data_IF_712826044765
#
_entry.id   IF_712826044765
#
_cell.length_a   1.000
_cell.length_b   1.000
_cell.length_c   1.000
_cell.angle_alpha   90.00
_cell.angle_beta   90.00
_cell.angle_gamma   90.00
#
_symmetry.space_group_name_H-M   'P 1'
#
loop_
_entity.id
_entity.type
_entity.pdbx_description
1 polymer ?
#
# COMPACT_ATOMS: atom_id res chain seq x y z
N UNK A 1 7.67 -28.29 -32.40
CA UNK A 1 6.43 -27.64 -32.39
C UNK A 1 6.83 -26.01 -32.52
N UNK A 2 6.62 -24.97 -32.88
CA UNK A 2 6.72 -23.74 -32.37
C UNK A 2 5.39 -23.54 -31.40
N UNK A 3 5.44 -23.30 -30.21
CA UNK A 3 4.21 -23.59 -29.29
C UNK A 3 4.25 -22.10 -29.12
N UNK A 4 2.43 -21.84 -29.25
CA UNK A 4 2.80 -20.12 -28.94
C UNK A 4 2.78 -18.96 -29.83
N UNK A 5 3.29 -19.10 -31.08
CA UNK A 5 3.85 -18.79 -32.09
C UNK A 5 2.51 -18.28 -33.29
N UNK A 6 1.17 -19.43 -33.04
CA UNK A 6 0.27 -18.86 -33.66
C UNK A 6 -0.66 -17.78 -33.63
N UNK A 7 -1.59 -16.75 -33.82
CA UNK A 7 -2.37 -15.52 -34.05
C UNK A 7 -3.44 -15.82 -32.81
N UNK A 8 -3.73 -17.43 -32.65
CA UNK A 8 -4.72 -18.09 -31.85
C UNK A 8 -4.14 -18.34 -30.77
N UNK A 9 -2.78 -18.93 -30.55
CA UNK A 9 -2.23 -19.21 -29.09
C UNK A 9 -1.92 -17.92 -28.85
N UNK A 10 -1.16 -16.81 -29.29
CA UNK A 10 -1.38 -15.34 -28.30
C UNK A 10 -2.02 -14.99 -28.20
N UNK A 11 -3.45 -14.91 -28.77
CA UNK A 11 -4.71 -14.30 -28.22
C UNK A 11 -5.21 -15.10 -26.73
N UNK A 12 -5.10 -16.66 -26.70
CA UNK A 12 -5.17 -17.15 -25.49
C UNK A 12 -4.61 -16.88 -24.18
N UNK A 13 -3.41 -16.60 -24.63
CA UNK A 13 -2.28 -16.46 -23.69
C UNK A 13 -2.89 -14.75 -23.09
N UNK A 14 -3.24 -14.04 -23.94
CA UNK A 14 -3.72 -12.40 -23.59
C UNK A 14 -4.61 -12.94 -22.34
N UNK A 15 -5.70 -13.98 -23.05
CA UNK A 15 -7.04 -14.46 -22.25
C UNK A 15 -6.66 -15.18 -21.05
N UNK A 16 -5.45 -15.98 -21.24
CA UNK A 16 -4.75 -16.13 -19.74
C UNK A 16 -4.25 -15.12 -18.61
N UNK A 17 -3.46 -14.48 -18.94
CA UNK A 17 -3.27 -13.26 -18.88
C UNK A 17 -4.05 -12.39 -17.73
N UNK A 18 -5.51 -12.42 -18.10
CA UNK A 18 -6.27 -11.43 -18.21
C UNK A 18 -6.82 -11.87 -17.04
N UNK A 19 -7.06 -13.40 -17.33
CA UNK A 19 -7.62 -14.18 -15.93
C UNK A 19 -6.90 -14.03 -14.60
N UNK A 20 -5.22 -14.50 -14.88
CA UNK A 20 -4.53 -14.55 -13.54
C UNK A 20 -4.18 -13.29 -12.81
N UNK A 21 -4.57 -11.75 -13.89
CA UNK A 21 -4.19 -10.64 -13.55
C UNK A 21 -5.63 -10.29 -12.04
N UNK A 22 -6.96 -11.18 -12.76
CA UNK A 22 -7.86 -10.54 -11.68
C UNK A 22 -7.73 -11.76 -10.47
N UNK A 23 -7.48 -12.53 -10.95
CA UNK A 23 -6.82 -13.78 -9.77
C UNK A 23 -5.95 -13.17 -8.85
N UNK A 24 -4.99 -12.27 -9.01
CA UNK A 24 -3.94 -11.51 -8.22
C UNK A 24 -4.67 -10.51 -7.80
N UNK A 25 -5.22 -9.51 -8.05
CA UNK A 25 -6.19 -8.48 -7.46
C UNK A 25 -7.07 -9.31 -6.66
N UNK A 26 -7.53 -9.85 -6.42
CA UNK A 26 -8.76 -11.08 -5.79
C UNK A 26 -7.86 -11.32 -4.42
N UNK A 27 -6.82 -11.75 -4.53
CA UNK A 27 -5.89 -12.76 -3.76
C UNK A 27 -5.16 -12.18 -2.52
N UNK A 28 -5.68 -10.61 -2.21
CA UNK A 28 -5.73 -10.37 -1.51
C UNK A 28 -6.58 -10.11 -0.01
N UNK A 29 -8.26 -10.52 -0.72
CA UNK A 29 -9.22 -10.30 0.07
C UNK A 29 -9.44 -12.11 0.61
N UNK A 30 -9.18 -12.93 -0.26
CA UNK A 30 -8.92 -14.41 -0.07
C UNK A 30 -7.70 -15.20 0.35
N UNK A 31 -6.99 -14.04 0.79
CA UNK A 31 -5.42 -14.51 1.43
C UNK A 31 -4.77 -15.88 0.83
N UNK A 32 -5.12 -16.42 -0.22
CA UNK A 32 -4.57 -16.84 -2.06
C UNK A 32 -5.47 -16.51 -3.28
N UNK A 33 -4.27 -16.53 -4.35
CA UNK A 33 -4.70 -16.93 -5.54
C UNK A 33 -5.81 -18.20 -6.02
N UNK A 34 -7.35 -17.64 -6.29
CA UNK A 34 -8.75 -18.39 -6.08
C UNK A 34 -8.50 -19.01 -7.61
N UNK A 35 -7.51 -19.17 -8.61
CA UNK A 35 -7.54 -19.39 -9.77
C UNK A 35 -6.05 -20.33 -9.74
N UNK A 36 -5.43 -19.99 -8.81
CA UNK A 36 -4.46 -21.17 -8.64
C UNK A 36 -4.45 -22.54 -8.93
N UNK A 37 -5.49 -22.82 -8.15
CA UNK A 37 -5.68 -24.68 -7.96
C UNK A 37 -5.92 -24.89 -9.31
N UNK A 38 -7.24 -24.09 -9.65
CA UNK A 38 -8.19 -24.79 -11.19
C UNK A 38 -6.96 -24.62 -12.41
N UNK A 39 -5.99 -23.67 -12.52
CA UNK A 39 -5.00 -23.63 -13.36
C UNK A 39 -4.13 -24.65 -13.51
N UNK A 40 -3.40 -25.22 -11.87
CA UNK A 40 -2.15 -26.08 -11.71
C UNK A 40 -2.97 -27.46 -12.26
N UNK A 41 -4.19 -27.98 -11.89
CA UNK A 41 -4.96 -29.11 -12.08
C UNK A 41 -5.08 -29.33 -13.73
N UNK A 42 -5.27 -28.19 -14.23
CA UNK A 42 -5.47 -28.51 -15.74
C UNK A 42 -4.32 -28.30 -16.62
N UNK A 43 -3.21 -28.63 -15.74
CA UNK A 43 -1.84 -28.86 -16.23
C UNK A 43 -1.75 -27.13 -17.48
N UNK A 44 -2.31 -26.26 -17.24
CA UNK A 44 -2.04 -25.63 -18.28
C UNK A 44 -0.43 -24.76 -17.43
N UNK A 45 -0.90 -24.64 -15.75
CA UNK A 45 0.10 -24.19 -15.66
C UNK A 45 2.06 -24.39 -15.95
N UNK A 46 1.85 -25.92 -16.07
CA UNK A 46 3.10 -26.76 -15.94
C UNK A 46 3.29 -26.24 -17.60
N UNK A 47 2.60 -26.37 -18.49
CA UNK A 47 2.74 -26.03 -19.69
C UNK A 47 3.29 -24.90 -19.90
N UNK A 48 2.50 -23.50 -19.08
CA UNK A 48 3.32 -22.42 -19.36
C UNK A 48 4.54 -22.43 -19.08
N UNK A 49 5.43 -23.27 -17.84
CA UNK A 49 6.39 -22.97 -17.06
C UNK A 49 7.18 -23.90 -18.60
N UNK A 50 7.17 -25.02 -19.30
CA UNK A 50 8.01 -25.41 -20.00
C UNK A 50 7.77 -24.42 -21.41
N UNK A 51 7.06 -24.07 -21.80
CA UNK A 51 7.08 -22.93 -22.86
C UNK A 51 8.19 -21.43 -22.47
N UNK A 52 7.89 -21.56 -21.31
CA UNK A 52 8.51 -20.29 -21.02
C UNK A 52 10.27 -20.56 -20.77
N UNK A 53 10.34 -21.52 -20.10
CA UNK A 53 12.06 -21.92 -20.34
C UNK A 53 12.49 -22.43 -21.25
N UNK A 54 11.93 -22.81 -22.39
CA UNK A 54 12.29 -23.06 -23.75
C UNK A 54 12.27 -21.57 -24.38
N UNK A 55 11.11 -20.81 -24.59
CA UNK A 55 11.67 -19.93 -25.16
C UNK A 55 12.86 -18.63 -24.67
N UNK A 56 13.25 -18.39 -22.96
CA UNK A 56 14.06 -18.35 -22.39
C UNK A 56 15.20 -18.29 -22.84
N UNK A 57 15.59 -19.64 -22.79
CA UNK A 57 16.79 -20.36 -23.53
C UNK A 57 16.79 -19.70 -24.96
N UNK A 58 15.89 -19.78 -25.54
CA UNK A 58 16.36 -19.45 -27.32
C UNK A 58 17.05 -17.94 -27.41
N UNK A 59 15.66 -17.26 -27.00
CA UNK A 59 16.55 -15.31 -26.24
C UNK A 59 17.97 -15.32 -26.35
N UNK A 60 18.31 -15.86 -25.07
CA UNK A 60 19.36 -16.39 -24.71
C UNK A 60 20.72 -16.98 -26.21
N UNK A 61 20.08 -18.05 -26.67
CA UNK A 61 21.25 -18.22 -27.95
C UNK A 61 20.55 -17.56 -28.89
N UNK A 62 19.96 -16.67 -29.68
CA UNK A 62 19.55 -15.79 -30.78
C UNK A 62 20.50 -14.12 -29.68
N UNK A 63 21.03 -14.53 -28.87
CA UNK A 63 22.01 -13.16 -28.77
C UNK A 63 21.03 -12.02 -28.34
N UNK A 64 19.39 -12.33 -27.99
CA UNK A 64 18.74 -11.60 -27.78
C UNK A 64 19.06 -10.12 -26.66
N UNK A 65 19.01 -8.91 -26.69
CA UNK A 65 19.59 -8.51 -25.77
C UNK A 65 18.68 -7.96 -24.38
N UNK A 66 17.47 -7.93 -25.66
CA UNK A 66 15.55 -7.88 -24.64
C UNK A 66 15.22 -9.04 -25.25
N UNK A 67 14.63 -9.73 -23.79
CA UNK A 67 13.86 -10.83 -24.41
C UNK A 67 12.72 -10.38 -24.95
N UNK A 68 11.54 -11.30 -25.85
CA UNK A 68 10.42 -11.12 -26.69
C UNK A 68 9.58 -10.85 -25.44
N UNK A 69 8.89 -9.82 -26.36
CA UNK A 69 7.23 -9.98 -25.86
C UNK A 69 6.45 -11.03 -25.68
N UNK A 70 6.58 -11.91 -26.10
CA UNK A 70 5.97 -13.44 -25.57
C UNK A 70 6.49 -14.14 -24.44
N UNK A 71 8.21 -14.03 -24.16
CA UNK A 71 8.89 -14.36 -23.14
C UNK A 71 8.50 -13.55 -21.69
N UNK A 72 8.32 -12.32 -22.25
CA UNK A 72 7.74 -11.25 -21.11
C UNK A 72 6.34 -11.52 -20.26
N UNK A 73 5.39 -11.78 -21.42
CA UNK A 73 4.27 -12.18 -21.29
C UNK A 73 4.18 -13.93 -20.17
N UNK A 74 4.81 -14.81 -20.65
CA UNK A 74 4.65 -16.28 -19.78
C UNK A 74 5.47 -15.54 -18.89
N UNK A 75 6.24 -15.05 -18.52
CA UNK A 75 7.06 -14.41 -17.02
C UNK A 75 6.30 -13.89 -16.44
N UNK A 76 5.36 -13.12 -16.71
CA UNK A 76 4.10 -12.90 -16.30
C UNK A 76 2.73 -13.25 -15.63
N UNK A 77 3.05 -14.26 -16.21
CA UNK A 77 2.05 -15.15 -16.03
C UNK A 77 2.45 -16.15 -14.94
N UNK A 78 3.53 -16.82 -14.88
CA UNK A 78 3.77 -17.37 -13.82
C UNK A 78 4.15 -16.66 -13.04
N UNK A 79 4.91 -15.75 -12.72
CA UNK A 79 4.50 -15.00 -11.85
C UNK A 79 3.34 -14.49 -10.72
N UNK A 80 2.27 -14.22 -11.66
CA UNK A 80 0.78 -13.77 -10.95
C UNK A 80 0.04 -15.35 -10.29
N UNK A 81 0.32 -16.02 -10.99
CA UNK A 81 0.09 -17.30 -10.83
C UNK A 81 0.33 -18.00 -9.52
N UNK A 82 1.70 -17.59 -9.16
CA UNK A 82 1.93 -17.77 -7.89
C UNK A 82 2.48 -17.05 -7.22
N UNK A 83 1.45 -15.82 -7.00
CA UNK A 83 1.37 -15.08 -5.88
C UNK A 83 1.12 -16.06 -4.32
N UNK A 84 1.58 -15.67 -3.54
CA UNK A 84 1.98 -16.60 -2.34
C UNK A 84 2.12 -18.00 -2.16
N UNK A 85 3.14 -18.60 -3.51
CA UNK A 85 3.82 -19.83 -3.64
C UNK A 85 5.32 -19.52 -3.57
N UNK A 86 5.97 -20.16 -2.89
CA UNK A 86 7.44 -20.59 -3.39
C UNK A 86 7.88 -21.36 -5.15
N UNK A 87 8.81 -20.08 -5.01
CA UNK A 87 9.45 -20.45 -6.41
C UNK A 87 10.61 -21.53 -6.46
N UNK A 88 10.96 -21.92 -7.56
CA UNK A 88 12.25 -22.55 -7.22
C UNK A 88 13.15 -21.68 -7.64
N UNK A 89 14.34 -21.53 -7.25
CA UNK A 89 15.24 -21.16 -7.37
C UNK A 89 15.63 -20.58 -8.95
N UNK A 90 15.71 -21.56 -9.51
CA UNK A 90 16.14 -21.42 -11.04
C UNK A 90 14.80 -20.70 -11.79
N UNK A 91 13.70 -20.89 -11.49
CA UNK A 91 12.88 -20.28 -12.30
C UNK A 91 12.55 -18.71 -11.83
N UNK A 92 12.97 -18.65 -10.62
CA UNK A 92 12.70 -17.26 -9.75
C UNK A 92 14.04 -16.16 -10.48
N UNK A 93 14.97 -17.13 -10.73
CA UNK A 93 15.83 -16.14 -11.44
C UNK A 93 15.84 -16.03 -13.01
N UNK A 94 15.57 -16.71 -13.58
CA UNK A 94 15.18 -16.30 -15.21
C UNK A 94 13.66 -15.35 -15.31
N UNK A 95 12.58 -16.09 -14.11
CA UNK A 95 11.41 -14.27 -14.29
C UNK A 95 12.81 -13.30 -13.94
N UNK A 96 13.30 -12.80 -12.94
CA UNK A 96 13.58 -11.79 -12.37
C UNK A 96 14.45 -11.25 -13.61
N UNK A 97 15.23 -11.91 -14.13
CA UNK A 97 16.31 -11.40 -15.48
C UNK A 97 15.44 -10.88 -16.24
N UNK A 98 13.92 -11.83 -16.98
CA UNK A 98 13.10 -11.26 -17.90
C UNK A 98 12.24 -9.92 -17.40
N UNK A 99 11.88 -9.66 -16.19
CA UNK A 99 11.42 -8.88 -15.74
C UNK A 99 12.05 -7.54 -15.68
N UNK A 100 13.42 -7.54 -15.03
CA UNK A 100 14.50 -6.58 -14.99
C UNK A 100 14.82 -5.78 -16.44
N UNK A 101 14.78 -6.54 -17.30
CA UNK A 101 15.40 -6.32 -18.84
C UNK A 101 14.07 -5.63 -19.60
N UNK A 102 12.53 -5.71 -19.33
CA UNK A 102 11.57 -5.39 -19.47
C UNK A 102 11.36 -4.27 -18.55
N UNK A 103 11.97 -3.83 -17.35
CA UNK A 103 11.71 -2.70 -17.06
C UNK A 103 12.79 -1.61 -17.52
N UNK A 104 13.97 -2.08 -17.63
CA UNK A 104 15.36 -1.26 -18.03
C UNK A 104 14.74 -0.31 -19.83
N UNK A 105 14.07 -1.53 -20.37
CA UNK A 105 13.40 -1.00 -21.51
C UNK A 105 12.66 -0.03 -21.15
N UNK A 106 11.61 0.16 -20.52
CA UNK A 106 10.45 1.01 -19.88
C UNK A 106 11.01 2.53 -19.70
N UNK A 107 11.96 2.18 -18.95
CA UNK A 107 13.43 3.53 -18.36
C UNK A 107 13.25 4.29 -19.66
N UNK A 108 14.28 3.38 -20.89
CA UNK A 108 14.73 4.10 -21.72
C UNK A 108 13.60 4.76 -22.67
N UNK A 109 12.08 4.09 -22.90
CA UNK A 109 11.02 4.76 -23.57
C UNK A 109 10.69 5.79 -22.82
N UNK A 110 10.65 5.87 -21.49
CA UNK A 110 9.72 7.10 -21.05
C UNK A 110 10.94 8.10 -21.22
N UNK A 111 12.29 8.13 -21.11
CA UNK A 111 13.33 9.40 -21.19
C UNK A 111 13.51 9.57 -22.53
N UNK A 112 13.37 9.02 -23.20
CA UNK A 112 13.43 9.09 -25.26
C UNK A 112 12.03 9.90 -25.58
N UNK A 113 10.98 9.58 -24.78
CA UNK A 113 9.31 10.18 -25.38
C UNK A 113 9.41 11.74 -24.66
N UNK A 114 9.84 12.19 -24.12
CA UNK A 114 10.39 13.46 -23.44
C UNK A 114 10.87 14.30 -24.49
N UNK A 115 11.60 14.11 -25.45
CA UNK A 115 12.20 14.66 -26.55
C UNK A 115 11.09 14.89 -27.99
N UNK A 116 10.03 13.97 -28.14
CA UNK A 116 9.58 14.15 -29.08
C UNK A 116 7.67 15.00 -28.94
N UNK A 117 7.56 15.66 -28.60
CA UNK A 117 6.10 16.80 -28.06
C UNK A 117 6.13 17.01 -29.63
N UNK A 118 5.07 16.51 -30.37
CA UNK A 118 4.30 16.83 -31.65
C UNK A 118 3.69 18.16 -31.65
N UNK A 119 3.49 18.35 -32.49
CA UNK A 119 2.69 20.22 -32.25
C UNK A 119 1.47 20.12 -33.05
N UNK A 120 0.99 19.06 -33.38
CA UNK A 120 0.06 17.84 -33.92
C UNK A 120 -0.68 17.01 -33.10
N UNK A 121 -2.25 17.28 -32.95
CA UNK A 121 -3.10 17.83 -31.54
C UNK A 121 -3.49 15.97 -32.32
N UNK A 122 -3.48 15.56 -33.31
CA UNK A 122 -3.64 13.78 -33.98
C UNK A 122 -2.58 13.45 -33.31
N UNK A 123 -1.32 13.71 -34.00
CA UNK A 123 -0.19 12.81 -32.81
C UNK A 123 0.18 12.66 -31.75
N UNK A 124 -0.24 14.19 -31.10
CA UNK A 124 -0.42 14.00 -29.03
C UNK A 124 -1.56 12.96 -28.83
N UNK A 125 -2.44 12.74 -29.41
CA UNK A 125 -3.42 11.68 -28.77
C UNK A 125 -3.37 10.46 -29.22
N UNK A 126 -2.85 10.59 -30.26
CA UNK A 126 -1.99 8.40 -30.80
C UNK A 126 -0.86 8.75 -30.38
N UNK A 127 -0.17 9.47 -29.65
CA UNK A 127 1.21 9.48 -28.41
C UNK A 127 0.80 9.17 -27.45
N UNK A 128 -0.12 9.47 -26.44
CA UNK A 128 -0.69 9.60 -25.63
C UNK A 128 -1.73 8.34 -25.14
N UNK A 129 -2.37 7.74 -26.20
CA UNK A 129 -2.97 6.42 -26.41
C UNK A 129 -1.74 5.34 -26.31
N UNK A 130 -0.64 5.32 -26.98
CA UNK A 130 0.48 4.36 -26.85
C UNK A 130 1.18 4.22 -25.98
N UNK A 131 1.27 5.53 -25.27
CA UNK A 131 1.92 5.95 -24.19
C UNK A 131 1.10 5.04 -22.87
N UNK A 132 -0.33 5.03 -22.66
CA UNK A 132 -0.94 4.63 -21.75
C UNK A 132 -1.06 3.00 -21.61
N UNK A 133 -1.12 2.36 -23.23
CA UNK A 133 -0.90 1.26 -23.59
C UNK A 133 0.02 0.35 -22.81
N UNK A 134 1.44 1.20 -23.41
CA UNK A 134 3.01 0.95 -22.52
C UNK A 134 2.70 1.00 -21.17
N UNK A 135 2.43 2.03 -20.75
CA UNK A 135 2.58 2.32 -19.13
C UNK A 135 1.25 0.97 -18.46
N UNK A 136 0.38 0.57 -19.07
CA UNK A 136 -0.01 -0.28 -18.54
C UNK A 136 0.46 -2.09 -18.49
N UNK A 137 1.24 -2.04 -19.88
CA UNK A 137 1.88 -3.63 -19.59
C UNK A 137 2.92 -3.78 -18.71
N UNK A 138 3.81 -2.16 -18.27
CA UNK A 138 4.73 -1.88 -17.45
C UNK A 138 3.70 -2.01 -15.53
N UNK A 139 2.71 -1.55 -15.39
CA UNK A 139 1.95 -1.41 -13.71
C UNK A 139 1.98 -3.35 -14.12
N UNK A 140 1.79 -3.76 -14.71
CA UNK A 140 1.55 -5.29 -14.96
C UNK A 140 3.22 -5.91 -14.20
N UNK A 141 3.97 -5.88 -15.06
CA UNK A 141 5.15 -5.91 -14.68
C UNK A 141 5.67 -6.01 -13.13
N UNK A 142 5.27 -4.79 -12.86
CA UNK A 142 5.43 -4.21 -11.15
C UNK A 142 4.56 -5.02 -10.28
N UNK A 143 3.71 -5.13 -10.50
CA UNK A 143 2.29 -6.09 -10.18
C UNK A 143 2.96 -7.48 -9.99
N UNK A 144 3.36 -8.40 -11.38
CA UNK A 144 4.07 -9.24 -11.18
C UNK A 144 5.79 -9.45 -9.97
N UNK A 145 6.52 -8.11 -9.97
CA UNK A 145 7.17 -8.52 -9.20
C UNK A 145 6.69 -7.83 -7.46
N UNK A 146 5.45 -7.36 -7.35
CA UNK A 146 4.68 -7.67 -6.09
C UNK A 146 4.49 -9.13 -5.61
N UNK A 147 3.64 -9.54 -7.15
CA UNK A 147 3.42 -11.06 -6.71
C UNK A 147 4.84 -12.08 -5.57
N UNK A 148 6.09 -11.62 -6.57
CA UNK A 148 7.21 -12.64 -5.65
C UNK A 148 7.81 -12.04 -4.74
N UNK A 149 7.71 -10.83 -3.95
CA UNK A 149 7.79 -10.06 -2.98
C UNK A 149 6.69 -10.94 -1.90
N UNK A 150 5.86 -11.36 -2.14
CA UNK A 150 5.14 -11.77 -0.79
C UNK A 150 5.81 -13.19 -0.09
N UNK A 151 7.05 -13.39 -0.91
CA UNK A 151 7.91 -14.54 0.06
C UNK A 151 9.32 -13.72 -0.22
N UNK A 152 9.09 -14.05 1.16
CA UNK A 152 10.36 -12.85 1.60
C UNK A 152 11.49 -13.28 1.52
N UNK A 153 11.99 -14.69 0.89
CA UNK A 153 13.05 -15.62 0.71
C UNK A 153 13.19 -15.08 -0.78
N UNK A 154 12.66 -14.99 -1.67
CA UNK A 154 12.57 -14.14 -2.98
C UNK A 154 13.06 -12.76 -3.11
N UNK A 155 13.11 -11.94 -1.92
CA UNK A 155 13.29 -10.59 -1.93
C UNK A 155 14.98 -10.61 -1.93
N UNK A 156 15.78 -10.99 -1.46
CA UNK A 156 17.18 -11.74 -1.41
C UNK A 156 17.77 -11.39 -2.79
N UNK A 157 16.97 -12.85 -3.67
CA UNK A 157 17.27 -12.69 -5.49
C UNK A 157 16.97 -11.54 -6.12
N UNK A 158 15.87 -10.92 -6.19
CA UNK A 158 15.59 -9.71 -6.68
C UNK A 158 16.46 -8.52 -6.28
N UNK A 159 17.18 -8.67 -5.18
CA UNK A 159 17.96 -7.39 -4.69
C UNK A 159 19.32 -7.92 -5.35
N UNK A 160 19.77 -9.16 -5.58
CA UNK A 160 21.14 -9.66 -6.21
C UNK A 160 20.84 -9.30 -7.48
N UNK A 161 19.92 -9.02 -8.44
CA UNK A 161 19.62 -9.05 -9.43
C UNK A 161 19.60 -7.11 -9.91
N UNK A 162 19.53 -6.42 -8.68
CA UNK A 162 19.12 -4.94 -8.67
C UNK A 162 18.01 -4.54 -9.12
N UNK A 163 17.12 -5.33 -9.27
CA UNK A 163 15.59 -4.51 -9.54
C UNK A 163 14.83 -3.19 -8.81
N UNK A 164 15.21 -3.65 -7.27
CA UNK A 164 15.07 -2.06 -6.66
C UNK A 164 15.85 -1.24 -6.67
N UNK A 165 17.14 -1.30 -7.45
CA UNK A 165 17.43 0.14 -8.55
C UNK A 165 16.96 0.46 -9.65
N UNK A 166 16.32 -0.11 -10.34
CA UNK A 166 15.34 0.38 -11.38
C UNK A 166 14.05 1.11 -11.01
N UNK A 167 13.50 -0.41 -10.24
CA UNK A 167 12.12 0.73 -9.83
C UNK A 167 12.06 1.90 -9.21
N UNK A 168 13.42 2.06 -8.20
CA UNK A 168 13.32 3.39 -7.70
C UNK A 168 13.83 4.54 -8.34
N UNK A 169 14.23 4.57 -9.56
CA UNK A 169 14.04 5.88 -10.39
C UNK A 169 12.40 6.16 -10.99
N UNK A 170 11.31 5.36 -10.60
CA UNK A 170 10.08 5.97 -10.54
C UNK A 170 9.45 6.68 -9.67
N UNK A 171 10.10 5.97 -8.33
CA UNK A 171 10.11 7.46 -7.41
C UNK A 171 9.79 9.14 -7.53
N UNK A 172 10.90 9.54 -8.90
CA UNK A 172 11.23 10.48 -9.76
C UNK A 172 10.40 11.06 -10.22
N UNK A 173 9.03 10.24 -10.62
CA UNK A 173 7.92 10.63 -11.89
C UNK A 173 7.30 11.88 -10.97
N UNK A 174 7.27 12.89 -11.56
CA UNK A 174 6.86 14.23 -11.47
C UNK A 174 6.63 15.27 -10.19
N UNK A 175 8.09 15.19 -9.76
CA UNK A 175 8.89 15.70 -8.88
C UNK A 175 7.88 16.87 -8.73
N UNK A 176 7.50 17.76 -7.41
CA UNK A 176 7.55 18.35 -7.34
C UNK A 176 8.69 19.75 -7.12
N UNK A 177 8.18 20.70 -7.82
CA UNK A 177 9.17 21.48 -7.94
C UNK A 177 10.34 21.74 -6.90
N UNK A 178 9.34 22.37 -6.03
CA UNK A 178 10.54 23.06 -4.29
C UNK A 178 11.41 21.32 -4.35
N UNK A 179 10.91 20.61 -4.60
CA UNK A 179 12.14 19.50 -4.30
C UNK A 179 13.29 20.11 -5.30
N UNK A 180 13.34 20.65 -6.64
CA UNK A 180 14.74 20.72 -7.44
C UNK A 180 15.90 19.66 -7.57
N UNK A 181 14.39 18.57 -7.81
CA UNK A 181 15.04 17.09 -8.03
C UNK A 181 15.40 17.26 -9.18
N UNK A 182 16.93 16.80 -9.20
CA UNK A 182 17.27 16.37 -10.94
C UNK A 182 17.50 14.75 -11.20
N UNK A 183 16.45 13.98 -10.38
CA UNK A 183 16.43 12.68 -11.28
C UNK A 183 14.96 12.66 -11.71
N UNK A 184 14.36 13.98 -11.69
CA UNK A 184 12.76 14.28 -12.38
C UNK A 184 12.43 13.70 -13.71
N UNK A 185 11.32 12.56 -13.73
CA UNK A 185 11.21 12.48 -15.13
C UNK A 185 9.64 13.21 -15.24
N UNK A 186 9.94 13.94 -16.12
CA UNK A 186 8.22 14.43 -16.37
C UNK A 186 7.60 13.68 -17.65
N UNK A 187 6.66 13.39 -16.96
CA UNK A 187 5.39 12.80 -17.54
C UNK A 187 4.50 13.07 -16.99
N UNK A 188 3.14 13.30 -18.45
CA UNK A 188 2.08 13.57 -17.98
C UNK A 188 1.26 12.85 -17.15
N UNK A 189 0.78 14.33 -16.58
CA UNK A 189 -0.18 13.19 -15.15
C UNK A 189 -0.97 12.78 -15.59
N UNK A 190 -1.64 11.65 -15.39
CA UNK A 190 -2.55 11.12 -15.87
C UNK A 190 -2.67 9.29 -14.44
N UNK A 191 -4.12 9.12 -14.99
CA UNK A 191 -4.22 8.25 -13.91
C UNK A 191 -3.50 6.99 -13.52
N UNK A 192 -3.03 6.43 -14.66
CA UNK A 192 -2.22 5.76 -14.92
C UNK A 192 -0.85 6.01 -14.75
N UNK A 193 -0.17 6.98 -15.06
CA UNK A 193 0.79 7.78 -14.08
C UNK A 193 0.95 7.39 -13.29
N UNK A 194 0.18 7.95 -12.28
CA UNK A 194 0.44 7.68 -10.67
C UNK A 194 -0.11 6.49 -10.20
N UNK A 195 -0.92 5.30 -10.92
CA UNK A 195 -0.96 4.01 -10.60
C UNK A 195 0.52 3.43 -11.02
N UNK A 196 1.47 3.23 -11.97
CA UNK A 196 2.42 3.16 -12.22
C UNK A 196 3.48 3.63 -11.13
N UNK A 197 3.26 4.95 -10.60
CA UNK A 197 4.03 5.12 -9.23
C UNK A 197 3.72 4.69 -8.40
N UNK A 198 2.55 4.92 -7.74
CA UNK A 198 1.60 3.80 -6.76
C UNK A 198 2.49 2.48 -6.80
N UNK A 199 2.47 1.90 -7.75
CA UNK A 199 2.98 0.46 -8.01
C UNK A 199 4.18 0.25 -7.21
N UNK A 200 5.11 1.21 -8.22
CA UNK A 200 6.67 1.19 -7.74
C UNK A 200 7.27 1.42 -6.43
N UNK A 201 6.54 2.24 -5.51
CA UNK A 201 6.42 2.53 -4.42
C UNK A 201 5.94 1.50 -3.89
N UNK A 202 5.11 0.15 -3.85
CA UNK A 202 4.50 -0.27 -3.29
C UNK A 202 5.62 -1.67 -3.46
N UNK A 203 6.02 -1.72 -4.39
CA UNK A 203 7.36 -2.61 -4.75
C UNK A 203 8.49 -2.90 -4.16
N UNK A 204 8.77 -1.48 -4.28
CA UNK A 204 10.31 -1.06 -3.42
C UNK A 204 9.93 -1.22 -1.89
N UNK A 205 9.25 -1.00 -1.28
CA UNK A 205 8.34 -1.45 -0.18
C UNK A 205 8.59 -3.05 0.67
N UNK A 206 8.20 -3.88 -0.32
CA UNK A 206 7.95 -5.18 -0.60
C UNK A 206 9.40 -5.24 -0.30
N UNK A 207 9.31 -5.33 -1.45
CA UNK A 207 11.22 -6.10 -2.06
C UNK A 207 12.16 -5.73 -0.98
N UNK A 208 12.72 -4.54 -0.30
CA UNK A 208 13.40 -3.94 0.50
C UNK A 208 13.08 -4.70 2.04
N UNK A 209 12.23 -5.17 2.11
CA UNK A 209 11.59 -5.79 3.56
C UNK A 209 12.92 -6.63 4.02
N UNK A 210 13.51 -6.60 4.91
CA UNK A 210 14.40 -7.49 5.53
C UNK A 210 15.93 -6.85 4.97
N UNK A 211 16.20 -5.98 4.04
CA UNK A 211 17.38 -5.68 3.41
C UNK A 211 18.09 -4.14 3.71
N UNK A 212 18.58 -4.30 4.75
CA UNK A 212 18.87 -3.15 5.31
C UNK A 212 20.23 -2.17 4.68
N UNK A 213 21.15 -2.78 4.19
CA UNK A 213 21.82 -2.63 3.41
C UNK A 213 21.14 -1.59 1.81
N UNK A 214 20.21 -2.15 1.17
CA UNK A 214 19.31 -1.60 -0.07
C UNK A 214 18.41 -0.72 0.62
N UNK A 215 18.00 -0.30 1.21
CA UNK A 215 16.97 0.15 2.24
C UNK A 215 17.76 1.39 2.14
N UNK A 216 18.72 1.38 3.18
CA UNK A 216 19.94 2.54 3.20
C UNK A 216 20.43 3.32 2.10
N UNK A 217 20.74 2.37 1.09
CA UNK A 217 21.09 2.71 -0.14
C UNK A 217 19.84 3.49 -0.84
N UNK A 218 18.14 3.37 -1.14
CA UNK A 218 17.68 4.25 -1.63
C UNK A 218 16.97 5.12 -0.44
N UNK A 219 16.89 4.95 0.77
CA UNK A 219 16.77 6.71 1.19
C UNK A 219 18.16 7.32 1.14
N UNK A 220 19.16 7.11 1.22
CA UNK A 220 20.03 8.12 0.80
C UNK A 220 20.07 8.63 -0.61
N UNK A 221 20.36 7.60 -1.54
CA UNK A 221 20.24 8.24 -2.92
C UNK A 221 19.30 8.42 -3.35
N UNK A 222 17.68 8.43 -3.24
CA UNK A 222 16.68 8.79 -4.02
C UNK A 222 15.75 9.71 -2.86
N UNK A 223 16.98 10.09 -1.79
CA UNK A 223 16.27 11.18 -0.78
C UNK A 223 14.45 10.72 -0.64
N UNK A 224 14.36 9.76 -0.22
CA UNK A 224 13.16 8.99 -0.31
C UNK A 224 11.55 9.38 0.23
N UNK A 225 11.74 9.90 1.75
CA UNK A 225 11.05 10.92 2.33
C UNK A 225 10.76 12.37 2.07
N UNK A 226 11.83 12.74 1.17
CA UNK A 226 11.54 13.84 0.56
C UNK A 226 10.63 13.94 -0.95
N UNK A 227 10.15 12.96 -1.42
CA UNK A 227 9.13 12.31 -2.27
C UNK A 227 7.87 11.77 -2.21
N UNK A 228 8.27 10.76 -0.70
CA UNK A 228 6.44 10.24 -0.20
C UNK A 228 5.53 10.92 0.65
N UNK A 229 6.70 11.72 1.87
CA UNK A 229 5.56 12.52 2.68
C UNK A 229 4.82 13.76 1.78
N UNK A 230 5.24 14.68 0.76
CA UNK A 230 4.30 15.27 0.34
C UNK A 230 3.17 14.57 -0.62
N UNK A 231 3.50 13.31 -0.90
CA UNK A 231 2.27 12.44 -1.64
C UNK A 231 1.27 12.58 -0.80
N UNK A 232 1.39 12.00 0.54
CA UNK A 232 0.75 11.42 1.74
C UNK A 232 -0.39 12.81 1.86
N UNK A 233 0.27 13.83 2.23
CA UNK A 233 0.08 15.13 2.98
C UNK A 233 -0.94 15.72 1.92
N UNK A 234 -0.32 15.65 0.42
CA UNK A 234 -1.25 16.57 -0.30
C UNK A 234 -2.70 15.97 -1.10
N UNK A 235 -2.32 14.28 -0.56
CA UNK A 235 -3.42 13.53 -1.13
C UNK A 235 -4.33 13.53 0.37
N UNK A 236 -3.77 13.72 1.83
CA UNK A 236 -4.70 13.82 2.58
C UNK A 236 -5.61 15.53 2.67
N UNK A 237 -4.96 16.35 2.20
CA UNK A 237 -5.67 17.91 2.21
C UNK A 237 -6.82 17.95 1.14
N UNK A 238 -6.54 17.37 0.00
CA UNK A 238 -7.99 17.39 -0.71
C UNK A 238 -8.74 16.10 -0.31
N UNK A 239 -8.68 15.78 0.75
CA UNK A 239 -10.01 15.17 0.84
C UNK A 239 -10.50 15.39 2.56
N UNK A 240 -10.94 16.97 2.18
CA UNK A 240 -11.43 17.49 3.61
C UNK A 240 -12.76 17.37 3.63
N UNK A 241 -13.52 16.33 3.20
CA UNK A 241 -14.77 16.32 3.30
C UNK A 241 -15.27 14.69 3.94
N UNK A 242 -14.42 14.08 4.15
CA UNK A 242 -14.10 12.76 4.54
C UNK A 242 -15.50 12.31 5.68
N UNK A 243 -15.63 13.36 6.65
CA UNK A 243 -16.86 12.98 7.17
C UNK A 243 -18.45 13.71 6.93
N UNK A 244 -18.60 13.78 5.45
CA UNK A 244 -19.96 14.27 5.48
C UNK A 244 -20.47 12.99 5.12
N UNK A 245 -20.98 12.45 5.70
CA UNK A 245 -21.93 11.28 5.54
C UNK A 245 -23.59 11.70 4.70
N UNK A 246 -23.47 13.36 5.14
CA UNK A 246 -25.08 13.60 4.25
C UNK A 246 -25.04 14.04 2.84
N UNK A 247 -24.33 13.44 2.13
CA UNK A 247 -24.30 14.03 0.61
C UNK A 247 -23.65 12.92 -0.39
N UNK A 248 -24.13 11.74 -0.15
CA UNK A 248 -23.53 10.67 -1.11
C UNK A 248 -24.23 10.67 -2.22
N UNK A 249 -25.55 11.05 -2.68
CA UNK A 249 -26.20 11.31 -3.68
C UNK A 249 -25.86 12.22 -4.99
N UNK A 250 -25.42 13.31 -4.19
CA UNK A 250 -24.61 13.96 -5.68
C UNK A 250 -23.44 14.12 -6.07
N UNK A 251 -22.59 13.29 -5.31
CA UNK A 251 -20.54 13.57 -5.36
C UNK A 251 -20.90 12.74 -5.94
N UNK A 252 -21.72 10.95 -6.33
CA UNK A 252 -21.35 10.06 -7.08
C UNK A 252 -21.16 10.63 -8.70
N UNK A 253 -22.24 11.82 -9.15
CA UNK A 253 -22.23 11.76 -10.38
C UNK A 253 -20.95 13.16 -10.73
N UNK A 254 -20.48 13.75 -9.61
CA UNK A 254 -19.50 14.83 -10.35
C UNK A 254 -18.06 14.55 -10.00
N UNK A 255 -17.61 13.09 -9.64
CA UNK A 255 -16.21 12.09 -9.64
C UNK A 255 -15.50 11.54 -11.31
N UNK A 256 -17.06 11.42 -12.29
CA UNK A 256 -17.23 10.56 -13.03
C UNK A 256 -16.39 11.67 -14.08
N UNK A 257 -17.17 13.13 -13.93
CA UNK A 257 -16.42 14.21 -15.36
C UNK A 257 -15.54 15.09 -14.89
N UNK A 258 -14.45 14.50 -13.84
CA UNK A 258 -13.26 15.80 -13.14
C UNK A 258 -11.37 15.06 -13.95
N UNK A 259 -11.61 13.40 -14.23
CA UNK A 259 -11.21 12.59 -14.40
C UNK A 259 -9.76 12.53 -14.66
N UNK A 260 -9.47 13.75 -15.43
CA UNK A 260 -8.74 13.24 -17.02
C UNK A 260 -6.96 13.99 -16.23
N UNK A 261 -7.23 14.85 -15.79
CA UNK A 261 -6.10 15.83 -15.54
C UNK A 261 -5.86 16.29 -14.09
N UNK A 262 -6.30 15.69 -12.95
CA UNK A 262 -6.23 16.32 -11.66
C UNK A 262 -4.41 16.21 -11.31
N UNK A 263 -4.21 17.43 -10.70
CA UNK A 263 -2.87 17.46 -10.28
C UNK A 263 -2.60 16.99 -8.90
N UNK A 264 -3.30 16.34 -8.54
CA UNK A 264 -3.15 15.66 -6.90
C UNK A 264 -3.36 14.38 -6.82
N UNK A 265 -2.72 13.33 -5.65
CA UNK A 265 -2.47 12.16 -5.82
C UNK A 265 -3.45 11.48 -6.29
N UNK A 266 -3.46 10.20 -6.98
CA UNK A 266 -4.44 9.25 -7.09
C UNK A 266 -4.45 8.88 -5.61
N UNK A 267 -5.67 7.93 -5.33
CA UNK A 267 -5.92 6.93 -4.36
C UNK A 267 -4.67 5.78 -4.62
N UNK A 268 -4.42 5.35 -5.94
CA UNK A 268 -3.03 4.37 -6.17
C UNK A 268 -2.16 4.64 -5.85
N UNK A 269 -1.80 6.02 -6.21
CA UNK A 269 -0.20 7.14 -5.94
C UNK A 269 -0.19 6.99 -3.82
N UNK A 270 -1.24 7.35 -3.37
CA UNK A 270 -1.02 7.41 -1.59
C UNK A 270 -1.09 6.20 -0.90
N UNK A 271 -1.22 5.28 -1.71
CA UNK A 271 -1.55 3.23 -1.14
C UNK A 271 -0.48 3.02 -1.40
N UNK A 272 0.34 3.10 -2.06
CA UNK A 272 1.90 3.23 -2.24
C UNK A 272 2.77 3.51 -1.51
N UNK A 273 2.68 4.67 -1.50
CA UNK A 273 3.41 6.25 -0.42
C UNK A 273 3.17 5.47 0.78
N UNK A 274 2.15 5.25 1.44
CA UNK A 274 1.98 4.84 2.48
C UNK A 274 2.63 3.34 2.62
N UNK A 275 2.19 2.41 1.96
CA UNK A 275 2.76 1.15 2.69
C UNK A 275 4.50 1.20 2.38
N UNK A 276 5.10 1.90 1.30
CA UNK A 276 6.12 2.38 1.58
C UNK A 276 6.60 2.57 2.86
N UNK A 277 6.13 3.61 3.37
CA UNK A 277 6.48 4.25 4.75
C UNK A 277 6.43 3.60 5.73
N UNK A 278 5.23 2.75 5.76
CA UNK A 278 4.88 1.62 6.84
C UNK A 278 5.92 0.82 7.28
N UNK A 279 6.11 0.02 5.46
CA UNK A 279 7.19 -1.14 5.45
C UNK A 279 8.44 -0.68 5.76
N UNK A 280 9.06 0.64 5.97
CA UNK A 280 9.82 1.22 6.48
C UNK A 280 10.63 1.25 7.73
N UNK A 281 9.58 1.79 7.94
CA UNK A 281 9.15 2.22 9.61
C UNK A 281 8.98 1.03 10.77
N UNK A 282 8.02 -0.47 10.23
CA UNK A 282 8.19 -1.28 10.88
C UNK A 282 9.89 -1.86 11.28
N UNK A 283 10.92 -2.06 10.12
CA UNK A 283 11.89 -2.40 10.34
C UNK A 283 12.68 -1.65 10.92
N UNK A 284 12.40 0.13 10.96
CA UNK A 284 13.66 0.90 11.24
C UNK A 284 12.85 2.12 12.13
N UNK A 285 12.26 1.71 13.21
CA UNK A 285 11.58 2.36 13.93
C UNK A 285 12.32 3.75 13.86
N UNK A 286 13.41 3.88 14.70
CA UNK A 286 14.08 5.00 14.57
C UNK A 286 14.28 6.42 13.61
N UNK A 287 13.94 5.78 12.44
CA UNK A 287 14.08 6.59 11.18
C UNK A 287 13.02 7.64 10.89
N UNK A 288 12.31 7.57 12.42
CA UNK A 288 10.97 8.90 12.25
C UNK A 288 12.00 9.97 12.56
N UNK A 289 12.89 9.47 13.64
CA UNK A 289 14.27 10.88 14.03
C UNK A 289 15.16 11.42 12.61
N UNK A 290 14.78 10.47 11.83
CA UNK A 290 15.58 11.43 10.39
C UNK A 290 14.61 12.05 9.89
N UNK A 291 13.00 12.28 9.69
CA UNK A 291 12.19 13.46 9.52
C UNK A 291 12.40 14.43 9.82
N UNK A 292 12.31 15.69 9.15
CA UNK A 292 12.32 17.07 9.69
C UNK A 292 11.05 17.48 10.65
N UNK A 293 11.18 17.97 11.42
CA UNK A 293 10.40 18.37 12.97
C UNK A 293 8.89 19.08 12.32
N UNK A 294 9.16 20.18 11.14
CA UNK A 294 8.13 20.53 10.26
C UNK A 294 7.12 19.75 9.16
N UNK A 295 7.90 19.06 9.02
CA UNK A 295 6.81 17.44 8.32
C UNK A 295 6.17 16.80 8.70
N UNK A 296 6.62 16.28 10.06
CA UNK A 296 6.38 15.48 10.96
C UNK A 296 4.50 15.92 11.60
N UNK A 297 4.49 16.90 11.98
CA UNK A 297 3.41 17.65 12.36
C UNK A 297 2.20 17.47 11.46
N UNK A 298 2.66 17.96 9.75
CA UNK A 298 1.55 18.24 8.83
C UNK A 298 1.33 16.45 8.73
N UNK A 299 2.34 15.67 8.55
CA UNK A 299 2.18 14.02 8.54
C UNK A 299 1.33 13.00 9.82
N UNK A 300 1.49 14.14 10.66
CA UNK A 300 0.62 13.08 11.54
C UNK A 300 -1.18 13.71 11.29
N UNK A 301 -1.05 15.15 10.89
CA UNK A 301 -2.62 15.86 10.86
C UNK A 301 -2.82 14.51 9.78
N UNK A 302 -2.32 14.36 9.11
CA UNK A 302 -2.56 13.64 7.46
C UNK A 302 -3.00 12.03 7.50
N UNK A 303 -1.93 11.39 8.40
CA UNK A 303 -2.34 10.09 9.02
C UNK A 303 -3.52 10.13 9.39
N UNK A 304 -3.83 11.12 10.58
CA UNK A 304 -5.31 11.19 11.68
C UNK A 304 -6.17 10.76 10.40
N UNK A 305 -6.37 12.16 9.89
CA UNK A 305 -7.35 12.04 8.63
C UNK A 305 -7.74 10.63 8.06
N UNK A 306 -6.39 10.41 7.64
CA UNK A 306 -6.65 9.29 6.44
C UNK A 306 -7.20 7.58 7.54
N UNK A 307 -6.94 7.72 8.79
CA UNK A 307 -7.64 6.47 9.23
C UNK A 307 -8.86 6.33 8.82
N UNK A 308 -9.97 7.71 8.64
CA UNK A 308 -11.16 7.53 8.52
C UNK A 308 -11.23 7.44 6.89
N UNK A 309 -10.08 7.21 6.10
CA UNK A 309 -10.61 7.94 4.76
C UNK A 309 -11.66 6.76 4.31
N UNK A 310 -12.96 7.20 3.79
CA UNK A 310 -13.32 6.61 2.78
C UNK A 310 -14.38 5.18 3.45
N UNK A 311 -14.16 5.15 4.67
CA UNK A 311 -14.80 3.79 5.50
C UNK A 311 -16.06 3.64 5.35
N UNK A 312 -17.04 4.60 5.12
CA UNK A 312 -18.51 4.07 5.10
C UNK A 312 -18.86 4.40 3.24
N UNK A 313 -17.72 4.60 2.17
CA UNK A 313 -18.33 4.71 0.58
C UNK A 313 -17.58 3.49 -0.05
N UNK A 314 -18.87 2.31 -0.51
CA UNK A 314 -18.54 1.30 -0.95
C UNK A 314 -18.82 1.86 -2.77
N UNK A 315 -17.95 1.83 -3.53
CA UNK A 315 -17.98 1.74 -5.02
C UNK A 315 -17.45 1.20 -5.87
N UNK A 316 -16.08 0.55 -5.80
CA UNK A 316 -16.58 -0.84 -6.46
C UNK A 316 -15.08 -1.56 -5.17
N UNK A 317 -14.71 -2.94 -5.66
CA UNK A 317 -14.32 -3.79 -5.18
C UNK A 317 -12.82 -2.94 -4.71
N UNK A 318 -12.09 -2.58 -6.50
CA UNK A 318 -10.85 -2.25 -6.42
C UNK A 318 -10.74 -0.65 -5.59
N UNK A 319 -11.51 0.10 -5.63
CA UNK A 319 -11.19 1.34 -4.75
C UNK A 319 -11.69 0.78 -2.71
N UNK A 320 -12.73 0.51 -3.16
CA UNK A 320 -12.61 -0.47 -1.86
C UNK A 320 -11.69 -0.57 -0.86
N UNK A 321 -10.87 -1.52 -1.19
CA UNK A 321 -9.63 -2.45 -0.98
C UNK A 321 -8.92 -1.36 -0.91
N UNK A 322 -8.48 -0.42 -1.92
CA UNK A 322 -7.72 0.65 -1.69
C UNK A 322 -7.76 1.60 -0.77
N UNK A 323 -9.14 2.17 -0.15
CA UNK A 323 -9.33 2.94 0.90
C UNK A 323 -9.45 2.03 2.44
N UNK A 324 -9.56 0.72 2.01
CA UNK A 324 -9.23 -0.38 3.52
C UNK A 324 -7.28 -0.08 3.29
N UNK A 325 -6.60 -0.56 2.31
CA UNK A 325 -5.53 -0.54 2.85
C UNK A 325 -5.24 1.14 3.14
N UNK A 326 -5.22 2.27 2.64
CA UNK A 326 -4.90 3.55 3.16
C UNK A 326 -5.45 3.75 4.63
N UNK A 327 -6.72 3.34 5.05
CA UNK A 327 -7.17 3.26 6.77
C UNK A 327 -5.88 2.46 7.64
N UNK A 328 -5.77 1.18 7.03
CA UNK A 328 -4.89 0.28 7.86
C UNK A 328 -3.67 0.68 7.95
N UNK A 329 -2.71 1.27 6.48
CA UNK A 329 -1.59 1.79 7.02
C UNK A 329 -1.53 3.24 6.86
N UNK A 330 -2.19 3.88 7.37
CA UNK A 330 -1.93 5.24 7.93
C UNK A 330 -2.23 5.17 9.70
N UNK A 331 -3.05 4.02 9.95
CA UNK A 331 -3.25 3.68 11.49
C UNK A 331 -1.84 3.14 12.00
N UNK A 332 -1.48 2.12 11.46
CA UNK A 332 0.11 1.40 11.35
C UNK A 332 0.82 2.36 11.47
N UNK A 333 1.48 3.28 10.65
CA UNK A 333 2.44 4.56 10.58
C UNK A 333 2.15 5.46 11.78
N UNK A 334 0.79 5.82 12.06
CA UNK A 334 0.67 6.66 13.54
C UNK A 334 1.11 5.61 14.48
N UNK A 335 0.57 4.52 14.58
CA UNK A 335 1.17 3.63 16.19
C UNK A 335 3.03 3.82 15.95
N UNK A 336 3.40 3.76 14.52
CA UNK A 336 4.94 3.43 14.79
C UNK A 336 5.06 4.66 15.17
N UNK A 337 5.03 6.33 14.66
CA UNK A 337 5.45 7.05 14.99
C UNK A 337 5.14 7.78 16.28
N UNK A 338 4.09 7.57 16.62
CA UNK A 338 3.51 8.51 18.06
C UNK A 338 4.34 7.94 19.32
N UNK A 339 4.88 6.82 19.58
CA UNK A 339 5.38 6.42 21.15
C UNK A 339 6.64 7.76 20.84
N UNK A 340 7.09 8.19 19.90
CA UNK A 340 8.81 9.18 19.35
C UNK A 340 8.34 10.57 19.81
N UNK A 341 6.45 11.35 19.79
CA UNK A 341 6.46 12.23 19.93
C UNK A 341 6.98 12.97 21.02
N UNK A 342 6.92 14.39 21.31
CA UNK A 342 7.32 14.36 22.58
C UNK A 342 5.94 15.13 23.41
N UNK A 343 6.18 15.56 24.61
CA UNK A 343 4.78 15.70 25.35
C UNK A 343 3.87 17.10 25.08
N UNK A 344 4.46 17.75 24.16
CA UNK A 344 3.76 19.24 23.72
C UNK A 344 2.28 18.47 22.30
N UNK A 345 3.74 17.30 21.70
CA UNK A 345 2.95 16.96 20.53
C UNK A 345 1.60 16.09 20.72
N UNK A 346 2.17 15.14 21.76
CA UNK A 346 1.46 13.94 22.33
C UNK A 346 -0.07 14.96 22.82
N UNK A 347 -0.47 16.18 23.35
CA UNK A 347 -1.10 16.56 24.34
C UNK A 347 -2.08 17.18 23.10
N UNK A 348 -1.22 17.81 21.94
CA UNK A 348 -1.99 18.42 20.82
C UNK A 348 -2.49 17.04 20.18
N UNK A 349 -1.91 16.15 19.82
CA UNK A 349 -2.91 15.38 19.11
C UNK A 349 -4.03 14.21 19.53
N UNK A 350 -3.52 14.48 21.11
CA UNK A 350 -4.56 13.83 21.95
C UNK A 350 -6.22 14.87 21.79
N UNK A 351 -5.93 15.89 22.22
CA UNK A 351 -6.54 16.79 22.82
C UNK A 351 -7.20 17.86 21.60
N UNK A 352 -6.73 18.34 20.42
CA UNK A 352 -7.30 19.02 19.50
C UNK A 352 -7.29 18.41 18.42
N UNK A 353 -6.32 17.00 18.00
CA UNK A 353 -7.37 16.22 17.18
C UNK A 353 -8.23 15.20 17.38
N UNK A 354 -8.51 15.02 18.47
CA UNK A 354 -8.99 13.96 18.56
C UNK A 354 -9.09 12.60 18.69
N UNK A 355 -7.85 12.11 18.39
CA UNK A 355 -7.39 11.00 18.28
C UNK A 355 -8.20 9.80 18.62
N UNK A 356 -7.95 9.58 20.06
CA UNK A 356 -8.95 8.75 20.58
C UNK A 356 -10.25 8.19 20.20
N UNK A 357 -11.27 9.13 20.26
CA UNK A 357 -12.53 9.34 19.85
C UNK A 357 -12.65 8.66 17.95
N UNK A 358 -11.42 9.22 17.23
CA UNK A 358 -11.04 8.83 15.55
C UNK A 358 -11.20 7.73 15.60
N UNK A 359 -10.17 6.78 16.52
CA UNK A 359 -9.34 5.51 16.80
C UNK A 359 -10.98 4.73 17.01
N UNK A 360 -11.98 5.21 17.62
CA UNK A 360 -12.44 4.52 18.59
C UNK A 360 -13.61 3.98 17.70
N UNK A 361 -14.27 5.37 16.62
CA UNK A 361 -15.17 5.11 15.83
C UNK A 361 -14.84 4.09 14.42
N UNK A 362 -13.54 3.98 13.98
CA UNK A 362 -12.93 3.26 13.31
C UNK A 362 -12.82 1.59 13.90
N UNK A 363 -13.07 1.36 15.19
CA UNK A 363 -13.75 0.07 16.04
C UNK A 363 -14.89 -0.07 15.98
N UNK A 364 -15.86 0.76 16.15
CA UNK A 364 -17.71 0.77 16.75
C UNK A 364 -18.11 0.21 15.53
N UNK A 365 -18.73 -1.18 16.00
CA UNK A 365 -19.31 -2.28 14.91
C UNK A 365 -20.98 -2.15 15.06
N UNK A 366 -21.06 -1.52 16.35
CA UNK A 366 -22.73 -1.52 16.51
C UNK A 366 -23.46 0.06 16.09
N UNK A 367 -22.24 1.31 16.39
CA UNK A 367 -22.80 2.70 15.92
C UNK A 367 -22.83 2.60 14.61
N UNK A 368 -22.77 1.60 13.56
CA UNK A 368 -22.58 2.07 12.16
C UNK A 368 -21.31 2.57 11.38
N UNK A 369 -20.45 2.27 11.89
CA UNK A 369 -18.87 2.55 11.27
C UNK A 369 -18.69 1.81 9.64
N UNK A 370 -19.50 0.43 9.86
CA UNK A 370 -19.19 -0.42 8.63
C UNK A 370 -18.02 -0.38 8.07
N UNK A 371 -16.93 -0.14 9.33
CA UNK A 371 -15.86 -1.17 8.48
C UNK A 371 -15.96 -2.45 8.55
N UNK A 372 -15.62 -3.26 7.62
CA UNK A 372 -15.93 -4.72 7.08
C UNK A 372 -14.21 -5.64 7.40
N UNK A 373 -13.32 -4.79 7.03
CA UNK A 373 -12.23 -5.01 7.44
C UNK A 373 -11.86 -5.47 8.82
N UNK A 374 -11.83 -6.88 9.08
CA UNK A 374 -10.87 -7.23 10.56
C UNK A 374 -9.12 -6.50 10.69
N UNK A 375 -8.68 -6.07 9.21
CA UNK A 375 -7.66 -5.98 9.83
C UNK A 375 -7.58 -4.54 10.19
N UNK A 376 -8.07 -3.47 9.44
CA UNK A 376 -8.51 -2.18 9.90
C UNK A 376 -8.84 -2.24 11.57
N UNK A 377 -9.77 -2.77 11.87
CA UNK A 377 -9.96 -3.00 12.89
C UNK A 377 -9.04 -3.08 14.02
N UNK A 378 -8.21 -4.54 13.83
CA UNK A 378 -7.25 -4.79 14.59
C UNK A 378 -6.12 -4.25 14.90
N UNK A 379 -5.67 -3.06 13.72
CA UNK A 379 -4.74 -2.01 13.92
C UNK A 379 -4.82 -0.60 14.38
N UNK A 380 -6.57 -0.57 14.48
CA UNK A 380 -7.48 0.60 15.09
C UNK A 380 -7.08 0.41 16.64
N UNK A 381 -7.60 -0.91 17.20
CA UNK A 381 -7.76 -1.66 18.39
C UNK A 381 -5.82 -1.85 19.15
N UNK A 382 -5.10 -2.17 18.42
CA UNK A 382 -3.92 -2.03 19.17
C UNK A 382 -3.27 -0.74 19.19
N UNK A 383 -3.39 0.06 18.54
CA UNK A 383 -3.21 1.67 18.51
C UNK A 383 -3.83 2.24 19.59
N UNK A 384 -5.41 2.04 20.20
CA UNK A 384 -6.24 2.46 21.08
C UNK A 384 -5.38 1.70 22.00
N UNK A 385 -5.12 0.58 22.40
CA UNK A 385 -4.41 -0.14 23.20
C UNK A 385 -3.17 0.87 23.68
N UNK A 386 -2.44 0.60 22.84
CA UNK A 386 -0.77 1.45 23.09
C UNK A 386 -1.12 2.90 23.23
N UNK A 387 -2.33 3.79 23.04
CA UNK A 387 -2.19 4.91 23.14
C UNK A 387 -2.86 5.22 25.24
N UNK A 388 -3.61 3.96 25.26
CA UNK A 388 -3.74 4.21 26.89
C UNK A 388 -2.84 3.88 27.73
N UNK A 389 -1.89 2.87 27.25
CA UNK A 389 -0.96 2.46 28.03
C UNK A 389 0.09 3.38 28.53
N UNK A 390 0.23 4.01 27.29
CA UNK A 390 1.37 5.10 27.18
C UNK A 390 1.72 6.36 28.44
N UNK A 391 -0.51 6.88 27.82
CA UNK A 391 -0.70 7.75 28.88
C UNK A 391 -1.02 7.10 30.14
N UNK A 392 -0.98 6.15 30.24
CA UNK A 392 -0.89 5.73 31.93
C UNK A 392 0.13 5.65 32.57
N UNK A 393 0.95 4.62 31.88
CA UNK A 393 2.33 4.28 32.41
C UNK A 393 3.45 5.02 32.11
N UNK A 394 3.25 5.89 30.76
CA UNK A 394 4.62 6.69 30.30
C UNK A 394 5.23 5.69 29.89
N UNK A 395 6.26 5.94 28.99
CA UNK A 395 7.46 5.47 28.53
C UNK A 395 8.94 6.11 28.90
N UNK A 396 10.19 5.66 28.35
CA UNK A 396 11.04 6.16 28.66
C UNK A 396 11.65 7.93 28.09
N UNK A 397 10.62 8.26 27.38
CA UNK A 397 10.85 9.76 26.64
C UNK A 397 9.67 10.38 27.34
N UNK A 398 8.27 9.84 27.75
CA UNK A 398 6.74 10.34 27.88
C UNK A 398 6.58 9.53 29.39
N UNK A 399 5.91 11.33 30.35
CA UNK A 399 5.31 11.03 31.29
C UNK A 399 4.33 10.11 31.46
N UNK A 400 3.84 9.95 32.72
CA UNK A 400 2.28 9.35 32.88
C UNK A 400 1.76 10.39 32.86
N UNK A 401 0.51 10.79 32.18
CA UNK A 401 -0.71 11.84 32.21
C UNK A 401 -1.89 11.17 32.69
N UNK A 402 -2.00 11.92 34.14
CA UNK A 402 -3.57 11.00 34.36
C UNK A 402 -4.53 12.11 33.74
N UNK A 403 -4.49 13.40 33.65
CA UNK A 403 -5.55 14.39 32.77
C UNK A 403 -6.11 13.89 32.02
N UNK A 404 -4.78 13.49 30.85
CA UNK A 404 -4.94 13.10 29.66
C UNK A 404 -6.00 11.83 29.80
N UNK A 405 -5.26 10.64 30.16
CA UNK A 405 -5.46 9.22 30.25
C UNK A 405 -7.40 9.85 30.94
N UNK A 406 -7.79 10.56 31.42
CA UNK A 406 -9.66 10.83 32.18
C UNK A 406 -10.00 11.14 31.29
N UNK A 407 -9.27 11.81 30.47
CA UNK A 407 -10.40 12.70 29.00
C UNK A 407 -10.53 11.53 27.51
N UNK A 408 -9.45 10.88 27.85
CA UNK A 408 -9.57 9.62 26.70
C UNK A 408 -10.80 8.88 27.24
N UNK A 409 -10.62 8.12 28.21
CA UNK A 409 -11.42 7.68 29.30
C UNK A 409 -12.91 7.78 28.86
N UNK A 410 -13.45 9.59 29.64
CA UNK A 410 -14.91 10.08 29.08
C UNK A 410 -15.11 10.01 27.76
N UNK A 411 -14.44 10.20 26.42
CA UNK A 411 -14.62 10.15 25.33
C UNK A 411 -15.14 8.91 24.96
N UNK A 412 -14.11 7.38 25.48
CA UNK A 412 -14.35 6.44 25.38
C UNK A 412 -16.00 5.91 26.19
N UNK A 413 -16.03 6.61 26.71
CA UNK A 413 -17.65 5.90 28.18
C UNK A 413 -18.89 6.87 26.60
N UNK A 414 -18.19 7.82 26.35
CA UNK A 414 -19.38 8.60 26.17
C UNK A 414 -19.99 8.50 24.89
N UNK A 415 -18.96 7.55 24.06
CA UNK A 415 -18.71 7.18 22.69
C UNK A 415 -19.81 5.53 22.72
N UNK A 416 -20.09 5.07 23.70
CA UNK A 416 -20.35 3.45 24.28
C UNK A 416 -18.57 2.44 23.69
N UNK A 417 -17.74 2.77 23.52
CA UNK A 417 -16.48 2.51 22.89
C UNK A 417 -16.46 0.90 23.85
N UNK A 418 -16.35 0.85 25.09
CA UNK A 418 -16.35 -0.13 25.70
C UNK A 418 -17.30 -1.26 25.38
N UNK A 419 -18.59 -1.07 25.18
CA UNK A 419 -19.63 -2.44 24.63
C UNK A 419 -18.92 -2.62 22.89
N UNK A 420 -18.07 -1.84 21.98
CA UNK A 420 -17.72 -2.37 21.05
C UNK A 420 -16.91 -2.47 21.32
N UNK A 421 -16.07 -2.44 22.25
CA UNK A 421 -14.60 -3.18 22.21
C UNK A 421 -14.97 -5.04 22.86
N UNK A 422 -15.56 -4.73 23.77
CA UNK A 422 -16.35 -6.44 24.40
C UNK A 422 -16.55 -6.84 23.50
N UNK A 423 -17.48 -6.22 22.29
CA UNK A 423 -18.00 -6.96 20.81
C UNK A 423 -17.35 -7.36 19.85
N UNK A 424 -16.11 -7.02 19.87
CA UNK A 424 -14.81 -7.61 19.23
C UNK A 424 -13.94 -8.51 19.95
N UNK A 425 -14.51 -8.57 21.44
CA UNK A 425 -13.95 -9.80 21.86
C UNK A 425 -14.44 -11.26 21.90
N UNK A 426 -15.48 -11.18 21.80
CA UNK A 426 -16.68 -11.86 21.73
C UNK A 426 -16.02 -12.07 20.60
N UNK A 427 -16.15 -11.52 19.47
CA UNK A 427 -16.02 -12.44 18.17
C UNK A 427 -15.09 -13.11 17.53
N UNK A 428 -13.43 -12.07 18.75
CA UNK A 428 -12.57 -13.09 17.74
C UNK A 428 -12.44 -14.40 18.41
N UNK A 429 -12.96 -14.33 20.01
CA UNK A 429 -12.92 -15.49 20.59
C UNK A 429 -13.31 -16.60 19.74
N UNK A 430 -14.61 -16.59 18.80
CA UNK A 430 -15.20 -17.34 18.30
C UNK A 430 -14.20 -17.96 17.03
N UNK A 431 -13.52 -16.72 15.96
CA UNK A 431 -12.93 -16.70 15.14
C UNK A 431 -11.11 -17.26 15.18
N UNK A 432 -10.93 -17.89 16.33
CA UNK A 432 -10.00 -17.73 17.41
C UNK A 432 -8.35 -17.07 16.65
N UNK A 433 -8.68 -15.95 16.18
CA UNK A 433 -7.48 -14.75 15.91
C UNK A 433 -7.24 -14.46 17.30
N UNK A 434 -5.99 -15.56 18.05
CA UNK A 434 -5.41 -15.33 19.18
C UNK A 434 -4.39 -14.09 19.27
N UNK A 435 -4.74 -13.22 17.92
CA UNK A 435 -3.40 -12.07 18.19
C UNK A 435 -4.39 -10.69 18.80
N UNK A 436 -5.59 -10.56 17.87
CA UNK A 436 -6.91 -10.04 18.31
C UNK A 436 -7.26 -9.95 19.39
N UNK A 437 -7.42 -11.37 20.38
CA UNK A 437 -7.74 -11.51 21.73
C UNK A 437 -6.76 -10.95 23.02
N UNK A 438 -5.72 -10.66 22.22
CA UNK A 438 -4.06 -10.61 23.77
C UNK A 438 -4.38 -8.96 23.31
N UNK A 439 -4.17 -8.46 22.32
CA UNK A 439 -4.38 -6.41 22.56
C UNK A 439 -6.05 -6.28 23.04
N UNK A 440 -6.94 -6.80 22.25
CA UNK A 440 -8.19 -6.46 23.03
C UNK A 440 -8.61 -6.61 24.87
N UNK A 441 -8.26 -7.88 25.15
CA UNK A 441 -8.01 -8.36 26.23
C UNK A 441 -7.60 -7.42 27.44
N UNK A 442 -5.75 -6.92 26.88
CA UNK A 442 -5.23 -5.46 27.48
C UNK A 442 -5.99 -4.32 27.48
N UNK A 443 -6.41 -4.12 26.29
CA UNK A 443 -7.02 -2.44 26.20
C UNK A 443 -8.47 -2.97 27.29
N UNK A 444 -9.12 -3.97 27.20
CA UNK A 444 -10.27 -4.09 28.24
C UNK A 444 -9.99 -4.13 29.92
N UNK A 445 -8.74 -4.87 29.75
CA UNK A 445 -8.18 -4.76 31.80
C UNK A 445 -8.03 -3.34 31.82
N UNK A 446 -7.03 -2.80 30.84
CA UNK A 446 -6.57 -1.24 30.81
C UNK A 446 -8.09 -0.03 31.24
N UNK A 447 -9.53 -0.19 30.71
CA UNK A 447 -10.53 0.30 30.75
C UNK A 447 -10.98 -0.24 32.28
N UNK A 448 -11.35 -1.49 31.97
CA UNK A 448 -12.38 -1.94 33.70
C UNK A 448 -11.63 -1.55 34.63
N UNK A 449 -10.19 -1.87 34.98
CA UNK A 449 -9.79 -1.35 35.88
C UNK A 449 -10.15 0.08 36.52
N UNK A 450 -10.56 1.24 35.33
CA UNK A 450 -10.69 2.21 35.63
C UNK A 450 -12.36 2.63 35.56
N UNK A 451 -13.47 1.89 35.16
CA UNK A 451 -14.42 1.58 35.47
C UNK A 451 -14.57 1.49 36.61
N UNK A 452 -14.08 0.84 37.17
CA UNK A 452 -14.37 0.35 38.81
C UNK A 452 -13.49 1.62 39.73
N UNK A 453 -12.37 2.30 39.47
CA UNK A 453 -12.08 3.20 40.48
C UNK A 453 -12.99 4.61 39.91
N UNK A 454 -13.81 4.82 39.34
CA UNK A 454 -14.92 5.85 39.03
C UNK A 454 -16.23 5.34 39.59
N UNK A 455 -16.58 4.09 39.74
CA UNK A 455 -17.86 4.18 40.43
C UNK A 455 -17.38 3.85 42.09
N UNK A 456 -16.22 3.47 42.04
CA UNK A 456 -15.94 3.36 43.52
C UNK A 456 -15.70 5.30 43.96
N UNK A 457 -15.58 6.10 42.82
CA UNK A 457 -15.01 7.81 43.55
C UNK A 457 -16.80 8.07 43.50
N UNK A 458 -17.59 7.52 42.86
CA UNK A 458 -19.10 7.85 42.94
C UNK A 458 -19.78 7.49 44.47
N UNK A 459 -18.94 6.22 44.95
CA UNK A 459 -20.12 5.80 45.99
C UNK A 459 -19.45 6.55 47.41
N UNK A 460 -18.61 7.54 47.38
CA UNK A 460 -18.36 8.71 48.65
C UNK A 460 -18.93 10.25 48.38
#
# INVERSE_FOLDING_TARGET
>A
MKYGQTPIEKSLLDVVLSVVEIGYDMAGIYKHNLFYKNISDSGLFTSVKNIFSEEFNKDKREGHVDNSEFTVQLAQIIALINKFKRYETQDLVRIGIVLRSHLKRMFEIMLNNERNESNDQNEQEQQEKQLKAQLGERILTLKCLGAICEDMEHNKYLVQLNIHLFVAHLIHLNCKAELKCRRCIPVRISETTQELQGMSLYVIGAMLFNMDNAKQQIIKDHNLFDHIIPIIISFASNHDSIDQTSQVHDQQQQSIAKSSQSPFPSQSLACGALELLNLFLIETPNIFVQLPSSKSTDLIQSLIKLVRFKSNIHISKKTDMQSMRIRENSSSIFGLIWPHCDEQTEKWIIQDLQLGLKLLKTVSCAGGCLEESDSVTKVAVENLSLIVTIVELGNNDIKANPDLLKLIKEEIIQEDGLNEIESHLFLSKENRDQEIIVDTRRLFMVLNMVRMDITNALIF
#
